data_IF_362370151190
#
_entry.id   IF_362370151190
#
_cell.length_a   1.000
_cell.length_b   1.000
_cell.length_c   1.000
_cell.angle_alpha   90.00
_cell.angle_beta   90.00
_cell.angle_gamma   90.00
#
_symmetry.space_group_name_H-M   'P 1'
#
loop_
_entity.id
_entity.type
_entity.pdbx_description
1 polymer ?
#
# COMPACT_ATOMS: atom_id res chain seq x y z
N UNK A 1 17.68 31.95 13.07
CA UNK A 1 18.31 30.79 12.92
C UNK A 1 17.01 29.58 12.59
N UNK A 2 17.45 28.86 11.67
CA UNK A 2 16.87 28.07 11.14
C UNK A 2 16.61 26.72 11.83
N UNK A 3 15.52 26.38 12.10
CA UNK A 3 15.17 24.82 12.62
C UNK A 3 15.88 23.75 11.71
N UNK A 4 16.91 23.45 11.70
CA UNK A 4 17.10 22.10 11.10
C UNK A 4 16.92 20.98 11.53
N UNK A 5 15.96 20.65 11.13
CA UNK A 5 15.55 19.12 11.40
C UNK A 5 16.75 18.53 11.73
N UNK A 6 17.22 17.88 13.04
CA UNK A 6 18.15 17.48 12.89
C UNK A 6 18.28 15.67 12.62
N UNK A 7 19.27 14.88 12.46
CA UNK A 7 19.17 13.80 12.03
C UNK A 7 19.34 13.29 13.62
N UNK A 8 19.34 13.96 14.86
CA UNK A 8 18.94 13.21 15.92
C UNK A 8 17.43 13.00 16.12
N UNK A 9 16.75 14.05 15.80
CA UNK A 9 15.67 14.21 16.16
C UNK A 9 15.05 13.08 15.40
N UNK A 10 14.92 12.82 14.23
CA UNK A 10 14.68 11.87 13.58
C UNK A 10 14.75 10.26 14.30
N UNK A 11 16.35 10.05 14.89
CA UNK A 11 16.29 8.97 15.89
C UNK A 11 15.05 9.06 17.19
N UNK A 12 15.34 10.13 17.54
CA UNK A 12 13.97 9.66 18.74
C UNK A 12 12.95 9.82 18.07
N UNK A 13 12.14 10.46 17.20
CA UNK A 13 11.02 10.08 16.28
C UNK A 13 10.22 8.71 16.30
N UNK A 14 11.71 8.07 16.09
CA UNK A 14 11.26 6.65 15.67
C UNK A 14 11.66 5.99 16.95
N UNK A 15 12.25 6.55 17.88
CA UNK A 15 12.66 5.83 19.20
C UNK A 15 13.60 4.93 19.20
N UNK A 16 14.39 5.52 18.62
CA UNK A 16 15.92 4.72 18.08
C UNK A 16 16.88 5.48 18.87
N UNK A 17 18.47 4.57 18.75
CA UNK A 17 19.48 5.42 19.96
C UNK A 17 20.53 6.19 18.34
N UNK A 18 21.23 6.77 18.02
CA UNK A 18 21.85 7.44 17.10
C UNK A 18 22.83 6.43 16.75
N UNK A 19 22.96 5.57 15.32
CA UNK A 19 23.93 4.79 14.74
C UNK A 19 23.06 3.48 14.45
N UNK A 20 21.60 3.50 15.10
CA UNK A 20 20.74 2.32 14.41
C UNK A 20 20.94 2.32 12.85
N UNK A 21 21.14 1.07 12.74
CA UNK A 21 21.06 0.41 11.50
C UNK A 21 19.81 0.33 10.36
N UNK A 22 19.92 0.66 8.86
CA UNK A 22 18.77 1.03 8.13
C UNK A 22 17.48 -0.29 7.91
N UNK A 23 18.60 -1.54 8.59
CA UNK A 23 17.32 -2.63 8.81
C UNK A 23 16.34 -2.48 9.95
N UNK A 24 16.71 -1.56 11.04
CA UNK A 24 16.25 -1.47 12.25
C UNK A 24 15.58 -0.01 12.06
N UNK A 25 15.82 0.91 11.47
CA UNK A 25 15.24 1.86 10.99
C UNK A 25 14.14 1.37 10.29
N UNK A 26 14.18 0.37 9.22
CA UNK A 26 12.85 0.04 8.26
C UNK A 26 11.87 -0.83 9.33
N UNK A 27 12.82 -1.33 10.13
CA UNK A 27 11.80 -2.09 10.46
C UNK A 27 11.03 -1.12 12.00
N UNK A 28 11.10 -0.41 12.44
CA UNK A 28 10.57 0.38 13.60
C UNK A 28 9.43 1.58 12.76
N UNK A 29 10.22 1.91 11.69
CA UNK A 29 9.36 2.65 10.44
C UNK A 29 7.67 1.97 10.18
N UNK A 30 7.60 0.41 9.83
CA UNK A 30 7.00 -0.35 9.47
C UNK A 30 5.87 -0.44 10.57
N UNK A 31 6.58 -0.73 11.43
CA UNK A 31 5.52 -1.25 13.41
C UNK A 31 5.48 0.13 13.29
N UNK A 32 5.56 1.38 13.73
CA UNK A 32 4.94 3.12 13.77
C UNK A 32 3.69 2.72 13.02
N UNK A 33 4.21 2.73 11.22
CA UNK A 33 3.41 3.18 10.75
C UNK A 33 1.61 2.43 10.95
N UNK A 34 2.03 0.87 10.89
CA UNK A 34 0.74 0.12 11.24
C UNK A 34 0.27 0.61 12.81
N UNK A 35 0.96 1.15 13.62
CA UNK A 35 0.16 1.40 14.60
C UNK A 35 -0.76 2.79 14.82
N UNK A 36 0.31 4.17 13.90
CA UNK A 36 -0.33 5.02 13.67
C UNK A 36 -1.60 5.53 12.50
N UNK A 37 -1.96 4.28 11.71
CA UNK A 37 -2.13 4.21 10.47
C UNK A 37 -3.96 5.03 10.81
N UNK A 38 -4.36 5.87 9.82
CA UNK A 38 -5.43 6.37 10.56
C UNK A 38 -6.76 5.86 9.86
N UNK A 39 -6.42 5.17 9.45
CA UNK A 39 -7.70 3.97 9.14
C UNK A 39 -8.03 3.05 10.13
N UNK A 40 -7.26 3.02 11.47
CA UNK A 40 -7.40 2.61 12.36
C UNK A 40 -8.40 3.19 13.76
N UNK A 41 -8.69 4.71 13.53
CA UNK A 41 -8.82 5.10 13.98
C UNK A 41 -10.36 5.29 13.99
N UNK A 42 -11.45 5.22 14.51
CA UNK A 42 -12.67 5.87 14.19
C UNK A 42 -13.15 7.26 14.25
N UNK A 43 -12.40 8.25 15.61
CA UNK A 43 -12.93 9.27 15.77
C UNK A 43 -11.88 10.43 14.80
N UNK A 44 -12.62 11.55 14.41
CA UNK A 44 -12.05 12.49 13.34
C UNK A 44 -10.79 13.27 14.20
N UNK A 45 -10.68 13.33 15.55
CA UNK A 45 -9.48 14.18 16.21
C UNK A 45 -8.37 13.07 16.21
N UNK A 46 -8.94 11.86 16.89
CA UNK A 46 -7.74 10.66 16.74
C UNK A 46 -6.71 10.68 15.38
N UNK A 47 -7.69 10.21 14.09
CA UNK A 47 -7.48 10.65 12.84
C UNK A 47 -6.55 11.59 12.91
N UNK A 48 -6.84 12.85 12.87
CA UNK A 48 -5.65 13.82 12.71
C UNK A 48 -4.46 13.59 13.43
N UNK A 49 -4.73 13.24 14.71
CA UNK A 49 -2.93 13.29 15.67
C UNK A 49 -2.66 11.78 14.84
N UNK A 50 -3.15 10.84 14.24
CA UNK A 50 -2.59 9.52 13.76
C UNK A 50 -1.77 9.91 12.48
N UNK A 51 -2.49 10.95 11.49
CA UNK A 51 -1.77 11.82 10.53
C UNK A 51 -1.20 12.40 10.94
N UNK A 52 -0.83 13.56 11.83
CA UNK A 52 0.58 14.17 12.46
C UNK A 52 1.68 13.29 12.72
N UNK A 53 1.14 12.12 13.80
CA UNK A 53 2.55 11.36 13.77
C UNK A 53 2.81 10.56 12.41
N UNK A 54 1.91 10.46 11.37
CA UNK A 54 2.95 9.30 10.42
C UNK A 54 3.58 10.64 9.46
N UNK A 55 2.86 11.65 9.86
CA UNK A 55 3.81 12.99 8.76
C UNK A 55 5.02 12.95 9.60
N UNK A 56 5.45 12.82 10.73
CA UNK A 56 6.54 13.12 11.31
C UNK A 56 7.52 12.06 11.55
N UNK A 57 6.88 10.92 11.35
CA UNK A 57 7.91 9.63 11.08
C UNK A 57 7.99 9.55 9.70
N UNK A 58 7.33 9.89 8.64
CA UNK A 58 7.78 9.76 7.28
C UNK A 58 9.14 10.76 7.17
N UNK A 59 8.93 11.75 7.35
CA UNK A 59 9.83 13.15 7.61
C UNK A 59 11.19 12.28 8.23
N UNK A 60 10.89 11.50 9.43
CA UNK A 60 12.47 11.23 10.17
C UNK A 60 12.76 10.37 9.67
N UNK A 61 12.14 8.78 8.88
CA UNK A 61 12.73 8.30 8.15
C UNK A 61 13.10 8.54 6.70
N UNK A 62 12.84 9.50 6.13
CA UNK A 62 13.30 9.99 4.95
C UNK A 62 14.50 10.53 5.26
N UNK A 63 14.32 11.21 6.19
CA UNK A 63 16.18 11.93 6.63
C UNK A 63 17.13 10.88 7.22
N UNK A 64 16.85 9.51 7.74
CA UNK A 64 17.83 8.38 7.64
C UNK A 64 18.10 8.01 6.78
N UNK A 65 17.03 7.52 5.99
CA UNK A 65 17.10 7.05 4.31
C UNK A 65 18.08 7.76 3.72
N UNK A 66 18.28 9.03 3.92
CA UNK A 66 19.22 9.81 2.48
C UNK A 66 20.45 9.43 3.58
N UNK A 67 21.16 9.45 4.62
CA UNK A 67 21.77 9.57 5.43
C UNK A 67 22.45 8.41 5.84
N UNK A 68 21.93 7.26 5.60
CA UNK A 68 22.10 5.61 6.14
C UNK A 68 22.82 4.99 4.68
N UNK A 69 24.03 4.82 4.58
CA UNK A 69 23.89 3.78 3.24
C UNK A 69 23.52 2.55 3.22
N UNK A 70 22.78 2.29 2.12
CA UNK A 70 21.88 0.84 2.34
C UNK A 70 23.00 -0.01 2.70
N UNK A 71 22.72 -0.51 3.87
CA UNK A 71 24.35 -2.01 3.75
C UNK A 71 23.75 -2.86 2.60
N UNK A 72 25.85 -2.96 2.34
CA UNK A 72 25.94 -3.82 1.26
C UNK A 72 24.72 -4.94 0.71
N UNK A 73 24.68 -5.33 -0.54
CA UNK A 73 23.99 -6.60 -0.96
C UNK A 73 24.71 -8.06 -0.09
N UNK A 74 23.84 -8.56 1.29
CA UNK A 74 24.44 -9.39 1.90
C UNK A 74 24.94 -10.51 0.75
N UNK A 75 26.49 -11.15 1.08
CA UNK A 75 26.24 -11.89 -0.43
C UNK A 75 25.86 -13.04 -0.36
N UNK A 76 25.23 -12.80 -1.75
CA UNK A 76 24.24 -14.51 -1.67
C UNK A 76 25.18 -15.83 -1.52
N UNK A 77 25.03 -15.90 -0.40
CA UNK A 77 25.37 -17.45 -0.33
C UNK A 77 25.38 -18.36 -1.13
N UNK A 78 25.93 -18.89 -2.17
CA UNK A 78 25.34 -20.31 -3.53
C UNK A 78 25.33 -21.09 -2.80
N UNK A 79 25.03 -21.35 -1.26
CA UNK A 79 24.06 -22.67 -0.72
C UNK A 79 22.42 -22.50 -0.92
N UNK A 80 22.18 -21.30 -1.31
CA UNK A 80 20.61 -21.53 -1.87
C UNK A 80 20.47 -22.00 -3.13
N UNK A 81 20.47 -23.26 -3.17
CA UNK A 81 20.08 -23.93 -4.44
C UNK A 81 18.47 -24.56 -4.38
N UNK A 82 17.76 -23.37 -4.47
CA UNK A 82 16.40 -23.59 -4.52
C UNK A 82 16.40 -23.99 -5.54
N UNK A 83 15.88 -25.14 -6.44
CA UNK A 83 15.80 -26.08 -7.66
C UNK A 83 15.25 -24.78 -8.70
N UNK A 84 16.01 -24.20 -9.68
CA UNK A 84 15.45 -23.26 -10.81
C UNK A 84 14.59 -24.18 -11.40
N UNK A 85 13.29 -23.97 -11.34
CA UNK A 85 12.28 -24.76 -12.26
C UNK A 85 12.10 -26.05 -11.35
N UNK A 86 10.64 -25.86 -10.39
CA UNK A 86 10.07 -27.34 -10.21
C UNK A 86 9.56 -28.00 -11.60
N UNK A 87 9.59 -29.33 -11.57
CA UNK A 87 9.04 -29.82 -13.25
C UNK A 87 7.86 -29.52 -13.19
N UNK A 88 7.39 -28.88 -14.34
CA UNK A 88 6.18 -28.36 -15.22
C UNK A 88 4.53 -29.75 -14.83
N UNK A 89 4.32 -30.00 -13.29
CA UNK A 89 3.72 -30.80 -13.09
C UNK A 89 2.89 -30.04 -12.03
N UNK A 90 2.08 -29.23 -11.80
CA UNK A 90 1.31 -28.59 -10.89
C UNK A 90 -0.57 -28.64 -11.68
N UNK A 91 -1.21 -29.34 -11.42
CA UNK A 91 -2.35 -29.40 -11.61
C UNK A 91 -2.89 -28.31 -10.03
N UNK A 92 -2.85 -26.97 -10.26
CA UNK A 92 -3.35 -26.28 -9.42
C UNK A 92 -4.08 -25.57 -10.26
N UNK A 93 -5.63 -25.16 -10.55
CA UNK A 93 -6.36 -24.80 -11.17
C UNK A 93 -6.69 -23.12 -11.05
N UNK A 94 -5.78 -22.67 -9.91
CA UNK A 94 -6.08 -20.83 -9.52
C UNK A 94 -5.03 -20.30 -9.90
N UNK A 95 -5.62 -19.33 -10.74
CA UNK A 95 -4.95 -18.12 -11.54
C UNK A 95 -5.35 -16.88 -10.69
N UNK A 96 -4.47 -15.46 -11.48
CA UNK A 96 -4.92 -14.37 -10.40
C UNK A 96 -6.31 -13.99 -11.14
N UNK A 97 -6.87 -14.32 -12.38
CA UNK A 97 -8.36 -14.12 -12.65
C UNK A 97 -9.41 -14.97 -11.28
N UNK A 98 -9.03 -15.99 -11.66
CA UNK A 98 -9.77 -17.14 -10.31
C UNK A 98 -10.51 -16.64 -9.28
N UNK A 99 -8.70 -16.01 -8.29
CA UNK A 99 -8.52 -15.18 -7.12
C UNK A 99 -9.64 -13.87 -7.38
N UNK A 100 -9.65 -13.25 -8.63
CA UNK A 100 -10.13 -12.15 -8.81
C UNK A 100 -11.71 -11.99 -8.67
N UNK A 101 -12.22 -13.42 -9.33
CA UNK A 101 -13.92 -13.56 -9.76
C UNK A 101 -14.27 -14.16 -7.96
N UNK A 102 -13.70 -14.87 -7.35
CA UNK A 102 -13.81 -15.21 -5.71
C UNK A 102 -14.02 -14.01 -4.77
N UNK A 103 -13.21 -12.65 -5.27
CA UNK A 103 -12.92 -11.63 -4.75
C UNK A 103 -14.73 -10.52 -5.20
N UNK A 104 -14.69 -10.85 -5.99
CA UNK A 104 -15.76 -10.02 -6.67
C UNK A 104 -17.49 -10.92 -5.73
N UNK A 105 -17.41 -12.11 -6.10
CA UNK A 105 -18.30 -12.97 -5.55
C UNK A 105 -18.46 -12.29 -4.16
N UNK A 106 -17.70 -12.92 -3.13
CA UNK A 106 -17.28 -12.46 -2.27
C UNK A 106 -17.72 -10.90 -1.64
N UNK A 107 -17.18 -9.74 -2.45
CA UNK A 107 -17.84 -8.77 -2.03
C UNK A 107 -19.11 -8.43 -2.58
N UNK A 108 -19.82 -9.32 -3.91
CA UNK A 108 -21.52 -8.75 -3.85
C UNK A 108 -22.00 -10.18 -2.53
N UNK A 109 -21.63 -10.94 -1.84
CA UNK A 109 -22.02 -11.51 -1.35
C UNK A 109 -21.99 -10.93 0.51
N UNK A 110 -21.31 -9.96 0.22
CA UNK A 110 -20.78 -8.51 1.32
C UNK A 110 -19.89 -9.39 2.64
N UNK A 111 -19.06 -10.14 2.00
CA UNK A 111 -17.78 -10.63 2.77
C UNK A 111 -16.70 -10.15 2.32
N UNK A 112 -16.75 -8.81 2.65
CA UNK A 112 -15.84 -7.51 2.25
C UNK A 112 -14.25 -8.22 2.84
N UNK A 113 -14.07 -9.08 4.19
CA UNK A 113 -12.69 -9.08 4.43
C UNK A 113 -12.27 -10.35 3.53
N UNK A 114 -13.02 -11.37 3.30
CA UNK A 114 -12.37 -12.74 2.51
C UNK A 114 -12.39 -12.06 0.67
N UNK A 115 -13.16 -10.56 0.56
CA UNK A 115 -13.21 -10.48 -0.77
C UNK A 115 -11.86 -9.47 -0.85
N UNK A 116 -11.83 -8.48 0.34
CA UNK A 116 -9.92 -8.32 0.32
C UNK A 116 -9.01 -9.42 0.35
N UNK A 117 -8.90 -10.30 0.68
CA UNK A 117 -7.94 -11.20 0.94
C UNK A 117 -7.69 -12.00 -0.66
N UNK A 118 -8.51 -12.52 -0.98
CA UNK A 118 -8.81 -12.76 -2.57
C UNK A 118 -8.36 -11.84 -3.49
N UNK A 119 -8.66 -10.56 -3.41
CA UNK A 119 -7.98 -9.43 -4.39
C UNK A 119 -6.59 -9.18 -4.05
N UNK A 120 -6.36 -9.54 -2.82
CA UNK A 120 -5.09 -9.35 -2.37
C UNK A 120 -4.31 -10.63 -3.03
N UNK A 121 -4.48 -11.87 -3.01
CA UNK A 121 -4.03 -12.99 -4.09
C UNK A 121 -4.07 -12.87 -5.16
N UNK A 122 -5.11 -12.35 -5.96
CA UNK A 122 -5.03 -12.01 -7.39
C UNK A 122 -3.49 -10.72 -7.46
N UNK A 123 -3.71 -9.68 -7.02
CA UNK A 123 -2.47 -9.16 -7.34
C UNK A 123 -1.28 -9.77 -6.62
N UNK A 124 -0.89 -10.45 -5.96
CA UNK A 124 0.01 -11.28 -5.40
C UNK A 124 0.75 -11.88 -6.66
N UNK A 125 -0.30 -12.73 -7.64
CA UNK A 125 0.19 -13.29 -8.82
C UNK A 125 0.46 -12.99 -9.84
N UNK A 126 -0.23 -11.48 -9.84
CA UNK A 126 -0.44 -10.66 -11.10
C UNK A 126 -0.01 -9.15 -10.53
N UNK A 127 1.06 -9.02 -10.25
CA UNK A 127 1.33 -7.34 -9.65
C UNK A 127 0.37 -6.49 -10.71
N UNK A 128 0.48 -6.37 -11.92
CA UNK A 128 -0.14 -5.46 -12.86
C UNK A 128 -1.82 -5.83 -13.20
N UNK A 129 -2.32 -6.39 -12.33
CA UNK A 129 -3.14 -6.90 -12.33
C UNK A 129 -4.60 -5.43 -12.08
N UNK A 130 -4.73 -4.63 -12.39
CA UNK A 130 -5.35 -3.37 -12.70
C UNK A 130 -6.99 -3.42 -11.87
N UNK A 131 -7.77 -3.76 -12.28
CA UNK A 131 -8.89 -4.54 -11.68
C UNK A 131 -9.02 -5.01 -10.20
N UNK A 132 -8.30 -6.30 -9.84
CA UNK A 132 -7.73 -6.57 -8.52
C UNK A 132 -7.47 -5.59 -7.94
N UNK A 133 -6.77 -4.22 -8.04
CA UNK A 133 -6.80 -3.08 -7.22
C UNK A 133 -7.95 -2.24 -7.05
N UNK A 134 -8.35 -2.04 -8.28
CA UNK A 134 -9.77 -1.16 -8.18
C UNK A 134 -10.82 -1.80 -7.75
N UNK A 135 -10.94 -3.20 -7.58
CA UNK A 135 -11.92 -3.71 -6.13
C UNK A 135 -11.51 -3.68 -5.11
N UNK A 136 -10.64 -4.35 -4.71
CA UNK A 136 -9.82 -3.81 -3.59
C UNK A 136 -10.14 -2.74 -2.80
N UNK A 137 -9.77 -1.92 -3.57
CA UNK A 137 -9.92 -0.12 -3.05
C UNK A 137 -11.32 0.01 -3.17
N UNK A 138 -12.58 -0.01 -4.01
CA UNK A 138 -13.54 -0.44 -3.61
C UNK A 138 -14.48 -0.72 -2.15
N UNK A 139 -13.24 -1.96 -1.97
CA UNK A 139 -14.49 -2.67 -0.64
C UNK A 139 -13.61 -2.18 0.65
N UNK A 140 -12.51 -1.44 0.30
CA UNK A 140 -11.49 -1.07 1.58
C UNK A 140 -12.90 0.23 1.77
N UNK A 141 -12.97 1.04 0.59
CA UNK A 141 -13.63 2.42 0.75
C UNK A 141 -14.71 1.48 1.37
N UNK A 142 -15.79 1.24 1.19
CA UNK A 142 -17.20 0.60 2.02
C UNK A 142 -16.93 0.37 3.15
N UNK A 143 -15.43 -0.53 3.64
CA UNK A 143 -15.35 -0.58 4.94
C UNK A 143 -15.17 0.74 5.50
N UNK A 144 -14.84 1.87 5.14
CA UNK A 144 -14.25 3.25 5.40
C UNK A 144 -12.85 2.94 5.84
N UNK A 145 -11.78 2.21 5.28
CA UNK A 145 -10.44 2.15 4.75
C UNK A 145 -9.60 2.65 3.92
N UNK A 146 -10.53 4.69 4.11
CA UNK A 146 -10.14 5.50 3.11
C UNK A 146 -8.45 5.56 2.48
N UNK A 147 -7.58 5.28 3.66
CA UNK A 147 -6.29 5.28 2.99
C UNK A 147 -5.58 4.32 2.15
N UNK A 148 -6.10 2.79 2.34
CA UNK A 148 -6.00 1.62 1.88
C UNK A 148 -6.74 2.00 0.17
N UNK A 149 -7.74 1.67 0.39
CA UNK A 149 -8.89 2.23 -0.44
C UNK A 149 -8.24 3.36 -1.69
N UNK A 150 -7.49 4.39 -1.03
CA UNK A 150 -6.45 5.16 -1.85
C UNK A 150 -5.24 5.20 -2.81
N UNK A 151 -4.62 4.22 -1.80
CA UNK A 151 -3.81 3.47 -2.52
C UNK A 151 -3.55 2.36 -3.57
N UNK A 152 -4.50 1.67 -3.20
CA UNK A 152 -5.14 0.77 -4.36
C UNK A 152 -5.51 1.46 -5.70
N UNK A 153 -6.68 2.63 -5.62
CA UNK A 153 -6.66 3.05 -7.01
C UNK A 153 -5.76 3.87 -7.43
N UNK A 154 -4.75 4.64 -6.32
CA UNK A 154 -3.35 4.96 -7.07
C UNK A 154 -2.69 4.25 -7.81
N UNK A 155 -2.65 3.37 -7.41
CA UNK A 155 -1.98 2.02 -8.35
C UNK A 155 -2.46 1.56 -9.40
N UNK A 156 -3.71 1.45 -9.17
CA UNK A 156 -4.46 1.19 -10.80
C UNK A 156 -4.25 1.98 -11.45
N UNK A 157 -4.62 3.22 -11.06
CA UNK A 157 -4.12 4.84 -11.98
C UNK A 157 -2.51 4.30 -12.77
N UNK A 158 -1.78 4.02 -11.85
CA UNK A 158 -0.26 4.18 -11.92
C UNK A 158 -0.11 3.45 -13.48
N UNK A 159 -0.63 2.08 -12.97
CA UNK A 159 -0.54 1.19 -14.10
C UNK A 159 -1.28 1.32 -15.74
N UNK A 160 -2.32 1.32 -15.29
CA UNK A 160 -3.26 2.09 -16.46
C UNK A 160 -2.32 3.52 -17.10
N UNK A 161 -1.86 4.44 -16.45
CA UNK A 161 -1.00 5.41 -17.02
C UNK A 161 0.31 4.49 -17.94
N UNK A 162 1.11 3.82 -17.14
CA UNK A 162 2.46 3.46 -17.84
C UNK A 162 1.89 1.97 -19.18
N UNK A 163 0.83 1.82 -18.74
CA UNK A 163 0.24 0.56 -20.08
C UNK A 163 -0.40 1.94 -21.61
N UNK A 164 -0.81 2.90 -21.00
CA UNK A 164 -0.76 3.68 -21.82
C UNK A 164 0.04 4.37 -22.27
N UNK A 165 1.38 5.01 -21.90
CA UNK A 165 2.43 6.01 -22.15
C UNK A 165 3.55 5.09 -22.04
N UNK A 166 3.89 3.65 -22.16
CA UNK A 166 4.82 2.58 -21.63
C UNK A 166 6.80 3.60 -22.10
N UNK A 167 6.46 5.02 -22.67
CA UNK A 167 7.57 5.60 -22.47
C UNK A 167 7.95 6.57 -21.53
N UNK A 168 6.73 7.16 -20.77
CA UNK A 168 6.82 8.27 -19.41
C UNK A 168 7.01 7.51 -18.48
N UNK A 169 7.27 6.39 -18.08
CA UNK A 169 7.16 5.44 -16.25
C UNK A 169 8.98 6.07 -16.58
N UNK A 170 10.03 6.35 -16.89
CA UNK A 170 11.27 7.02 -16.50
C UNK A 170 11.17 7.82 -15.35
N UNK A 171 9.76 8.90 -15.72
CA UNK A 171 9.97 10.61 -15.32
C UNK A 171 9.72 10.11 -13.77
N UNK A 172 8.80 9.43 -13.54
CA UNK A 172 8.02 9.36 -12.16
C UNK A 172 8.38 8.52 -11.13
N UNK A 173 10.09 7.98 -11.14
CA UNK A 173 10.08 7.03 -9.88
C UNK A 173 10.21 8.32 -8.81
N UNK A 174 9.17 8.29 -8.34
CA UNK A 174 9.06 8.54 -6.59
C UNK A 174 7.97 8.24 -5.82
N UNK A 175 7.77 7.34 -5.19
CA UNK A 175 6.44 6.87 -4.46
C UNK A 175 6.57 7.99 -3.21
N UNK A 176 5.69 8.93 -3.94
CA UNK A 176 5.73 9.89 -2.71
C UNK A 176 4.25 9.59 -2.23
N UNK A 177 4.12 8.57 -0.58
CA UNK A 177 3.29 7.77 0.11
C UNK A 177 2.36 9.47 0.60
N UNK A 178 1.31 9.49 -0.57
CA UNK A 178 -0.14 10.46 -0.37
C UNK A 178 -0.50 10.54 0.94
N UNK A 179 0.09 11.45 1.86
CA UNK A 179 -0.51 11.83 2.93
C UNK A 179 -2.04 12.02 2.87
N UNK A 180 -3.15 12.44 1.96
CA UNK A 180 -4.15 12.37 1.57
C UNK A 180 -4.73 12.41 0.39
N UNK A 181 -5.82 11.47 -0.07
CA UNK A 181 -6.05 10.70 -1.07
C UNK A 181 -5.90 12.17 -1.94
N UNK A 182 -5.86 11.46 -3.31
CA UNK A 182 -5.77 12.35 -4.62
C UNK A 182 -7.04 12.66 -4.80
N UNK A 183 -7.59 14.15 -5.00
CA UNK A 183 -9.06 14.69 -5.36
C UNK A 183 -9.81 13.71 -6.33
N UNK A 184 -8.94 13.40 -7.28
CA UNK A 184 -9.57 12.43 -8.28
C UNK A 184 -10.07 10.59 -7.36
N UNK A 185 -9.17 10.55 -6.49
CA UNK A 185 -9.39 8.92 -5.64
C UNK A 185 -10.32 9.36 -5.35
N UNK A 186 -10.47 10.27 -4.51
CA UNK A 186 -11.98 11.07 -3.34
C UNK A 186 -13.42 10.84 -4.46
N UNK A 187 -13.52 11.99 -5.97
CA UNK A 187 -14.57 12.16 -6.74
C UNK A 187 -14.59 10.80 -7.30
N UNK A 188 -13.41 9.63 -7.86
CA UNK A 188 -13.60 8.29 -8.37
C UNK A 188 -14.69 7.28 -7.07
N UNK A 189 -14.00 7.55 -5.80
CA UNK A 189 -14.84 6.50 -4.90
C UNK A 189 -15.76 7.02 -4.63
N UNK A 190 -16.25 8.75 -4.76
CA UNK A 190 -17.55 9.07 -4.69
C UNK A 190 -18.54 8.75 -5.63
N UNK A 191 -18.33 8.85 -6.74
CA UNK A 191 -18.81 8.20 -7.75
C UNK A 191 -19.36 6.78 -7.80
N UNK A 192 -18.62 5.97 -7.33
CA UNK A 192 -18.43 4.49 -7.21
C UNK A 192 -19.63 4.42 -5.87
N UNK A 193 -19.38 5.21 -4.82
CA UNK A 193 -20.43 4.76 -3.73
C UNK A 193 -21.78 5.08 -4.40
N UNK A 194 -22.15 6.66 -5.26
CA UNK A 194 -23.01 6.78 -5.73
C UNK A 194 -23.69 5.96 -6.32
N UNK A 195 -22.82 5.23 -7.41
CA UNK A 195 -23.45 3.97 -8.04
C UNK A 195 -23.55 2.83 -7.24
N UNK A 196 -22.77 2.71 -6.09
CA UNK A 196 -23.66 1.27 -5.36
C UNK A 196 -24.84 1.39 -4.39
N UNK A 197 -24.96 2.65 -4.35
CA UNK A 197 -26.24 3.57 -3.40
C UNK A 197 -27.42 3.27 -4.38
N UNK A 198 -27.05 3.81 -5.61
CA UNK A 198 -28.23 3.70 -6.43
C UNK A 198 -28.99 2.16 -7.07
N UNK A 199 -27.58 1.04 -6.97
CA UNK A 199 -28.13 -0.05 -7.08
C UNK A 199 -28.92 -0.87 -5.98
N UNK A 200 -28.83 -0.10 -4.72
CA UNK A 200 -29.46 -0.57 -4.06
C UNK A 200 -30.77 -0.38 -3.49
N UNK A 201 -31.45 0.68 -4.77
CA UNK A 201 -32.80 1.47 -4.53
C UNK A 201 -33.85 0.65 -5.50
N UNK A 202 -33.11 -0.40 -6.13
CA UNK A 202 -34.21 -1.04 -6.84
C UNK A 202 -33.76 -2.36 -6.53
N UNK A 203 -34.43 -2.68 -5.09
CA UNK A 203 -34.53 -3.99 -4.53
C UNK A 203 -36.38 -3.79 -3.85
#
# INVERSE_FOLDING_TARGET
MRDRFDINDAYEILGLKPGASQAQVKRTYRKLVKIWHPDRFVDQRQKQEAEEKIKSINAAYNRLKSEIPSEPPIPENPSSSSPKNPPKISVNRWDAETFYTLGVENATQGRYEDAIADFTHAIRLNPHYIDAYKYRGLVCSQLGYEYRAASDLNKAAQIEEELRNPGAARRSRSPRYVSKPRPLVKRFCQRIKNLLRLNRRWR
#
